data_IF_846141801648
#
_entry.id   IF_846141801648
#
_cell.length_a   1.000
_cell.length_b   1.000
_cell.length_c   1.000
_cell.angle_alpha   90.00
_cell.angle_beta   90.00
_cell.angle_gamma   90.00
#
_symmetry.space_group_name_H-M   'P 1'
#
loop_
_entity.id
_entity.type
_entity.pdbx_description
1 polymer ?
#
# COMPACT_ATOMS: atom_id res chain seq x y z
N UNK A 1 14.20 3.64 17.48
CA UNK A 1 13.29 2.38 17.49
C UNK A 1 12.56 1.57 18.08
N UNK A 2 11.45 1.37 17.96
CA UNK A 2 11.21 0.35 18.79
C UNK A 2 10.15 -0.70 18.08
N UNK A 3 10.61 -1.99 19.09
CA UNK A 3 9.89 -3.15 18.06
C UNK A 3 8.49 -3.71 19.26
N UNK A 4 7.50 -3.81 18.79
CA UNK A 4 6.22 -4.55 19.03
C UNK A 4 6.79 -5.90 18.95
N UNK A 5 7.03 -6.47 20.10
CA UNK A 5 7.16 -8.05 20.43
C UNK A 5 5.80 -9.09 19.73
N UNK A 6 4.55 -8.27 21.00
CA UNK A 6 3.34 -8.73 21.41
C UNK A 6 2.46 -7.56 21.96
N UNK A 7 1.19 -7.63 21.19
CA UNK A 7 -0.16 -6.84 21.49
C UNK A 7 -0.90 -7.45 21.98
N UNK A 8 -1.60 -7.75 22.77
CA UNK A 8 -2.95 -8.45 22.96
C UNK A 8 -3.84 -8.18 24.17
N UNK A 9 -5.02 -6.95 23.47
CA UNK A 9 -5.90 -6.11 24.17
C UNK A 9 -6.75 -6.54 23.43
N UNK A 10 -8.16 -5.65 23.69
CA UNK A 10 -10.04 -5.56 23.49
C UNK A 10 -9.25 -5.31 21.82
N UNK A 11 -9.82 -6.16 20.80
CA UNK A 11 -9.98 -5.71 19.86
C UNK A 11 -10.90 -4.68 19.06
N UNK A 12 -10.80 -3.85 18.14
CA UNK A 12 -11.39 -2.89 17.07
C UNK A 12 -13.12 -3.31 17.41
N UNK A 13 -13.53 -2.49 18.10
CA UNK A 13 -15.44 -2.44 18.29
C UNK A 13 -16.02 -1.34 17.43
N UNK A 14 -16.55 -1.15 16.31
CA UNK A 14 -17.54 -0.45 15.60
C UNK A 14 -16.36 1.51 15.05
N UNK A 15 -15.28 0.77 15.00
CA UNK A 15 -13.86 1.37 14.28
C UNK A 15 -13.64 2.46 15.59
N UNK A 16 -13.09 1.65 17.05
CA UNK A 16 -12.38 2.81 17.86
C UNK A 16 -11.96 1.47 18.79
N UNK A 17 -10.63 1.65 18.67
CA UNK A 17 -9.85 1.14 20.01
C UNK A 17 -10.07 1.42 21.13
N UNK A 18 -10.90 1.18 22.27
CA UNK A 18 -10.89 1.39 23.52
C UNK A 18 -9.59 1.01 24.44
N UNK A 19 -9.27 0.02 24.30
CA UNK A 19 -7.73 -0.37 24.55
C UNK A 19 -7.01 -0.39 23.57
N UNK A 20 -5.70 0.70 23.80
CA UNK A 20 -4.26 0.43 22.99
C UNK A 20 -2.92 1.02 23.41
N UNK A 21 -2.59 0.89 22.75
CA UNK A 21 -1.04 1.41 22.68
C UNK A 21 -1.30 2.38 22.01
N UNK A 22 -0.64 3.79 22.25
CA UNK A 22 -0.55 5.04 21.37
C UNK A 22 0.72 5.30 21.15
N UNK A 23 1.50 6.27 20.51
CA UNK A 23 2.43 6.45 20.03
C UNK A 23 2.69 8.25 19.95
N UNK A 24 3.24 8.74 20.10
CA UNK A 24 3.56 10.48 20.41
C UNK A 24 5.13 10.95 20.27
N UNK A 25 5.01 11.55 19.13
CA UNK A 25 6.66 12.54 18.96
C UNK A 25 6.36 13.33 20.01
N UNK A 26 7.66 13.71 20.46
CA UNK A 26 7.97 14.52 21.91
C UNK A 26 7.88 13.84 22.96
N UNK A 27 7.60 14.67 24.16
CA UNK A 27 7.76 14.81 25.72
C UNK A 27 5.99 15.18 25.93
N UNK A 28 5.50 15.59 24.96
CA UNK A 28 3.80 16.20 25.40
C UNK A 28 2.62 15.04 25.39
N UNK A 29 2.59 13.77 25.23
CA UNK A 29 1.25 13.56 25.01
C UNK A 29 0.43 13.17 25.67
N UNK A 30 0.32 13.58 26.76
CA UNK A 30 -1.22 14.00 27.56
C UNK A 30 -2.12 15.28 26.60
N UNK A 31 -1.40 15.75 25.20
CA UNK A 31 -2.73 16.80 24.57
C UNK A 31 -3.10 17.08 23.39
N UNK A 32 -2.01 15.56 22.98
CA UNK A 32 -2.03 15.19 21.08
C UNK A 32 -2.67 13.99 21.04
N UNK A 33 -3.54 13.50 20.08
CA UNK A 33 -4.11 12.65 19.55
C UNK A 33 -2.31 11.64 19.20
N UNK A 34 -2.23 10.54 19.11
CA UNK A 34 -1.48 9.07 18.56
C UNK A 34 -1.38 10.01 17.48
N UNK A 35 -0.35 9.41 16.74
CA UNK A 35 0.15 9.74 15.36
C UNK A 35 0.12 8.19 14.87
N UNK A 36 0.16 7.12 15.77
CA UNK A 36 0.18 5.62 15.77
C UNK A 36 -0.59 5.34 16.89
N UNK A 37 -1.92 4.00 16.42
CA UNK A 37 -2.23 3.50 17.61
C UNK A 37 -2.37 2.17 16.63
N UNK A 38 -2.48 0.88 17.84
CA UNK A 38 -2.34 -0.12 18.00
C UNK A 38 -3.52 -0.77 19.07
N UNK A 39 -4.25 -1.95 18.51
CA UNK A 39 -5.39 -2.72 19.36
C UNK A 39 -5.52 -4.01 18.77
N UNK A 40 -5.88 -4.64 19.81
CA UNK A 40 -6.08 -6.28 19.48
C UNK A 40 -5.00 -7.21 19.65
N UNK A 41 -5.39 -7.80 18.80
CA UNK A 41 -3.82 -8.73 18.58
C UNK A 41 -3.13 -8.48 17.42
N UNK A 42 -1.31 -8.18 17.81
CA UNK A 42 -0.90 -8.12 17.27
C UNK A 42 0.88 -8.60 17.49
N UNK A 43 1.81 -8.83 15.97
CA UNK A 43 3.06 -9.22 16.49
C UNK A 43 4.11 -8.57 15.27
N UNK A 44 5.35 -8.90 15.82
CA UNK A 44 6.34 -8.47 15.29
C UNK A 44 6.47 -7.09 13.85
N UNK A 45 5.83 -5.69 14.60
CA UNK A 45 5.65 -4.53 14.41
C UNK A 45 6.77 -3.79 14.94
N UNK A 46 6.97 -2.73 13.85
CA UNK A 46 8.13 -2.10 13.98
C UNK A 46 7.84 -0.66 14.47
N UNK A 47 7.99 0.39 15.15
CA UNK A 47 7.82 1.98 14.91
C UNK A 47 9.07 2.87 14.91
N UNK A 48 9.28 3.57 13.97
CA UNK A 48 10.06 4.76 14.01
C UNK A 48 9.86 6.24 14.54
N UNK A 49 10.37 6.76 15.99
CA UNK A 49 9.98 7.86 16.03
C UNK A 49 10.07 9.04 14.90
N UNK A 50 9.46 9.73 15.26
CA UNK A 50 9.65 10.94 14.25
C UNK A 50 10.46 11.96 14.48
N UNK A 51 10.70 11.98 16.21
CA UNK A 51 11.62 12.86 16.81
C UNK A 51 12.53 12.32 17.37
N UNK A 52 13.51 13.25 17.81
CA UNK A 52 14.58 13.16 19.05
C UNK A 52 13.97 12.56 20.19
N UNK A 53 12.80 12.41 20.40
CA UNK A 53 11.48 12.22 21.12
C UNK A 53 10.39 11.43 21.26
N UNK A 54 10.66 10.37 22.11
CA UNK A 54 8.96 9.64 21.72
C UNK A 54 8.11 9.07 22.97
N UNK A 55 7.22 9.47 23.28
CA UNK A 55 6.22 8.89 24.38
C UNK A 55 5.19 7.96 23.79
N UNK A 56 5.16 6.57 24.41
CA UNK A 56 4.19 5.82 24.20
C UNK A 56 3.60 5.88 25.63
N UNK A 57 2.12 5.87 25.22
CA UNK A 57 0.94 5.66 26.33
C UNK A 57 0.36 4.23 25.82
N UNK A 58 0.12 3.28 27.53
CA UNK A 58 -0.59 2.28 27.59
C UNK A 58 -2.22 3.11 28.11
N UNK A 59 -3.02 2.77 26.93
CA UNK A 59 -4.55 3.15 27.21
C UNK A 59 -5.26 1.84 27.44
N UNK A 60 -5.54 1.06 28.67
CA UNK A 60 -6.89 0.28 29.13
C UNK A 60 -8.02 0.01 30.01
N UNK A 61 -8.74 -0.22 30.01
CA UNK A 61 -9.79 -0.42 31.35
C UNK A 61 -9.92 -1.94 32.12
N UNK A 62 -10.79 -2.12 32.74
CA UNK A 62 -11.36 -3.18 33.42
C UNK A 62 -12.59 -4.66 32.40
N UNK A 63 -12.79 -3.85 30.91
CA UNK A 63 -13.71 -4.78 30.36
C UNK A 63 -12.87 -5.08 29.28
N UNK A 64 -12.74 -6.60 29.37
CA UNK A 64 -11.86 -7.23 28.00
C UNK A 64 -10.47 -7.01 28.28
N UNK A 65 -9.86 -7.71 29.29
CA UNK A 65 -8.32 -8.01 28.85
C UNK A 65 -7.98 -8.99 28.45
N UNK A 66 -6.79 -8.35 27.55
CA UNK A 66 -5.59 -9.20 27.23
C UNK A 66 -4.18 -9.47 27.80
N UNK A 67 -2.99 -9.88 27.20
CA UNK A 67 -2.19 -10.03 27.75
C UNK A 67 -1.46 -8.70 27.71
N UNK A 68 -1.74 -8.19 27.48
CA UNK A 68 -1.32 -6.66 27.33
C UNK A 68 -0.19 -6.45 25.96
N UNK A 69 0.97 -5.53 26.11
CA UNK A 69 2.12 -4.85 25.45
C UNK A 69 3.65 -5.48 26.00
N UNK A 70 4.37 -6.45 25.08
CA UNK A 70 5.66 -6.49 25.28
C UNK A 70 6.19 -5.64 24.24
N UNK A 71 7.24 -4.79 24.23
CA UNK A 71 8.27 -3.62 23.65
C UNK A 71 9.31 -3.98 23.83
N UNK A 72 10.43 -3.77 22.71
CA UNK A 72 11.71 -3.56 23.14
C UNK A 72 12.04 -2.35 22.49
N UNK A 73 12.93 -1.82 22.88
CA UNK A 73 13.96 -0.61 22.26
C UNK A 73 15.21 -0.30 22.04
N UNK A 74 15.44 0.40 20.79
CA UNK A 74 17.37 1.06 20.79
C UNK A 74 17.47 2.02 20.20
N UNK A 75 18.35 2.81 20.41
CA UNK A 75 18.26 4.17 19.93
C UNK A 75 19.63 4.01 18.79
N UNK A 76 19.16 4.39 17.58
CA UNK A 76 20.44 3.83 16.23
C UNK A 76 21.17 5.52 16.00
N UNK A 77 22.35 5.36 15.97
CA UNK A 77 22.91 6.67 15.44
C UNK A 77 22.59 7.03 14.28
N UNK A 78 22.94 9.01 14.06
CA UNK A 78 22.81 9.30 12.53
C UNK A 78 23.98 8.66 12.02
N UNK A 79 23.43 8.15 11.22
CA UNK A 79 24.31 7.96 9.69
C UNK A 79 24.49 6.29 9.81
N UNK A 80 24.07 5.50 10.85
CA UNK A 80 23.43 3.86 10.66
C UNK A 80 21.82 3.53 10.26
N UNK A 81 22.37 1.74 9.98
CA UNK A 81 20.97 1.97 9.72
C UNK A 81 20.16 0.81 11.15
N UNK A 82 18.82 1.13 10.92
CA UNK A 82 18.32 0.51 11.96
C UNK A 82 18.55 -0.76 12.42
N UNK A 83 18.20 -1.24 13.00
CA UNK A 83 18.05 -3.15 13.59
C UNK A 83 16.94 -4.14 12.25
N UNK A 84 17.54 -4.84 11.73
CA UNK A 84 16.94 -5.35 10.86
C UNK A 84 17.31 -4.85 9.26
N UNK A 85 17.44 -3.65 9.18
CA UNK A 85 17.52 -2.74 7.61
C UNK A 85 19.14 -2.90 7.59
N UNK A 86 19.52 -3.18 5.96
CA UNK A 86 20.45 -4.13 5.17
C UNK A 86 20.90 -2.23 4.58
N UNK A 87 21.95 -1.83 5.03
CA UNK A 87 22.71 -1.24 4.38
C UNK A 87 23.41 -1.50 3.39
N UNK A 88 23.46 -0.40 1.90
CA UNK A 88 23.93 -0.50 0.56
C UNK A 88 25.52 0.27 0.78
N UNK A 89 25.75 0.93 1.69
CA UNK A 89 27.37 1.75 2.31
C UNK A 89 27.25 3.01 1.77
N UNK A 90 26.01 3.47 1.06
CA UNK A 90 25.95 5.07 0.93
C UNK A 90 24.99 5.57 1.27
N UNK A 91 24.36 5.45 2.67
CA UNK A 91 23.37 5.49 3.43
C UNK A 91 22.32 5.77 3.06
N UNK A 92 22.02 4.53 2.01
CA UNK A 92 20.85 3.88 1.88
C UNK A 92 20.59 2.54 2.64
N UNK A 93 19.57 2.78 3.07
CA UNK A 93 19.16 1.26 4.15
C UNK A 93 17.58 0.43 3.21
N UNK A 94 17.57 -0.78 3.67
CA UNK A 94 16.69 -1.32 3.04
C UNK A 94 16.11 -2.15 3.62
N UNK A 95 14.57 -2.79 3.86
CA UNK A 95 14.69 -3.79 4.64
C UNK A 95 13.16 -4.73 4.04
N UNK A 96 13.57 -5.83 3.40
CA UNK A 96 12.30 -6.93 3.39
C UNK A 96 11.68 -7.08 4.68
N UNK A 97 10.05 -7.08 4.42
CA UNK A 97 8.84 -7.40 5.45
C UNK A 97 8.00 -8.40 5.05
N UNK A 98 8.30 -9.40 5.98
CA UNK A 98 7.48 -10.60 5.89
C UNK A 98 6.38 -10.37 6.61
N UNK A 99 5.44 -9.37 6.32
CA UNK A 99 4.26 -9.17 6.58
C UNK A 99 3.34 -10.13 7.10
N UNK A 100 2.73 -10.12 8.35
CA UNK A 100 1.74 -11.35 8.59
C UNK A 100 0.55 -10.87 9.14
N UNK A 101 -0.97 -11.06 8.93
CA UNK A 101 -0.28 -11.51 7.17
C UNK A 101 0.05 -10.42 6.38
N UNK A 102 0.27 -10.92 4.64
CA UNK A 102 0.84 -10.32 3.86
C UNK A 102 -0.60 -9.04 3.46
N UNK A 103 -0.01 -8.01 2.58
CA UNK A 103 -0.60 -6.73 2.77
C UNK A 103 -0.82 -6.18 1.44
N UNK A 104 -1.84 -5.40 0.93
CA UNK A 104 -1.69 -4.32 -0.24
C UNK A 104 -0.33 -3.57 -0.63
N UNK A 105 -0.44 -3.21 -1.74
CA UNK A 105 0.44 -2.10 -2.14
C UNK A 105 0.55 -0.63 -1.22
N UNK A 106 -0.69 0.09 -0.84
CA UNK A 106 -1.19 1.26 -0.09
C UNK A 106 -0.81 0.59 1.13
N UNK A 107 -1.09 -1.04 1.95
CA UNK A 107 -1.13 -0.91 3.09
C UNK A 107 0.47 -1.21 2.87
N UNK A 108 1.53 -1.30 2.56
CA UNK A 108 2.58 -1.75 2.18
C UNK A 108 3.52 -0.76 2.22
N UNK A 109 2.88 0.33 1.75
CA UNK A 109 4.03 2.27 1.59
C UNK A 109 3.28 2.59 3.31
N UNK A 110 2.10 2.25 3.88
CA UNK A 110 1.67 2.88 5.05
C UNK A 110 2.97 2.11 6.05
N UNK A 111 2.65 1.14 5.73
CA UNK A 111 4.05 0.21 6.65
C UNK A 111 4.99 0.77 6.71
N UNK A 112 5.28 1.01 5.60
CA UNK A 112 7.08 1.50 5.51
C UNK A 112 6.87 3.11 6.05
N UNK A 113 6.04 3.71 5.72
CA UNK A 113 5.75 5.11 6.51
C UNK A 113 6.24 4.99 8.14
N UNK A 114 5.55 4.30 9.00
CA UNK A 114 5.56 3.59 9.87
C UNK A 114 7.00 3.10 10.98
N UNK A 115 8.02 2.58 9.68
CA UNK A 115 9.34 2.89 9.79
C UNK A 115 10.49 3.73 9.28
N UNK A 116 9.65 4.67 9.40
CA UNK A 116 10.12 6.15 8.82
C UNK A 116 10.85 6.09 6.98
N UNK A 117 10.12 5.19 6.48
CA UNK A 117 10.60 4.45 5.36
C UNK A 117 9.50 5.05 4.08
N UNK A 118 10.33 4.30 3.10
CA UNK A 118 8.69 4.39 1.73
C UNK A 118 9.50 3.01 1.04
N UNK A 119 8.18 2.37 0.03
CA UNK A 119 8.45 1.39 -1.02
C UNK A 119 9.47 1.24 -1.29
N UNK A 120 10.34 0.29 -2.04
CA UNK A 120 11.58 0.74 -2.66
C UNK A 120 11.50 1.18 -4.17
N UNK A 121 12.53 2.01 -4.36
CA UNK A 121 12.75 2.56 -5.58
C UNK A 121 13.75 1.79 -6.43
N UNK A 122 13.89 1.84 -7.43
CA UNK A 122 14.98 0.94 -8.42
C UNK A 122 15.21 2.07 -9.32
N UNK A 123 16.18 3.03 -9.23
CA UNK A 123 16.11 4.74 -9.81
C UNK A 123 17.20 4.40 -10.96
N UNK A 124 18.65 3.47 -10.91
CA UNK A 124 19.85 3.20 -11.38
C UNK A 124 20.11 1.92 -11.25
N UNK A 125 21.19 1.51 -11.97
CA UNK A 125 21.72 0.54 -12.07
C UNK A 125 22.65 -0.05 -10.69
N UNK A 126 22.73 0.92 -9.65
CA UNK A 126 23.60 0.49 -8.29
C UNK A 126 21.82 -0.34 -7.51
N UNK A 127 21.29 0.99 -7.56
CA UNK A 127 19.66 0.53 -6.95
C UNK A 127 19.41 -1.23 -7.46
N UNK A 128 19.63 -1.36 -8.86
CA UNK A 128 19.12 -2.77 -9.49
C UNK A 128 19.88 -3.89 -8.91
N UNK A 129 21.31 -3.56 -9.37
CA UNK A 129 22.52 -4.80 -8.46
C UNK A 129 22.07 -4.95 -6.98
N UNK A 130 22.10 -3.94 -6.16
CA UNK A 130 21.90 -3.92 -4.73
C UNK A 130 20.61 -4.71 -4.81
N UNK A 131 19.23 -4.62 -5.60
CA UNK A 131 18.03 -5.78 -4.84
C UNK A 131 18.30 -6.75 -5.41
N UNK A 132 18.92 -6.95 -7.06
CA UNK A 132 19.16 -8.40 -6.96
C UNK A 132 20.63 -9.38 -6.54
N UNK A 133 21.11 -8.56 -5.77
CA UNK A 133 22.10 -9.45 -5.08
C UNK A 133 21.57 -9.39 -3.96
N UNK A 134 21.03 -8.65 -2.97
CA UNK A 134 19.99 -8.79 -1.60
C UNK A 134 19.20 -9.96 -1.26
N UNK A 135 18.27 -9.32 -2.68
CA UNK A 135 16.73 -10.19 -2.29
C UNK A 135 16.57 -10.94 -3.47
N UNK A 136 17.52 -10.94 -4.64
CA UNK A 136 17.14 -12.20 -5.65
C UNK A 136 17.29 -13.67 -5.20
N UNK A 137 17.50 -14.06 -4.22
CA UNK A 137 17.59 -15.65 -3.56
C UNK A 137 16.20 -15.97 -2.83
N UNK A 138 15.45 -14.75 -2.62
CA UNK A 138 14.30 -14.97 -1.70
C UNK A 138 13.12 -15.46 -2.70
N UNK A 139 12.54 -16.11 -2.59
CA UNK A 139 10.92 -16.68 -3.48
C UNK A 139 9.81 -15.92 -3.21
N UNK A 140 10.06 -14.63 -2.19
CA UNK A 140 8.66 -13.85 -2.16
C UNK A 140 8.65 -13.13 -2.79
N UNK A 141 7.31 -12.82 -3.57
CA UNK A 141 7.19 -11.72 -4.09
C UNK A 141 6.70 -10.26 -3.39
N UNK A 142 7.54 -9.52 -3.89
CA UNK A 142 7.75 -8.34 -2.93
C UNK A 142 7.39 -6.85 -3.60
N UNK A 143 6.45 -6.24 -3.20
CA UNK A 143 5.82 -5.43 -3.50
C UNK A 143 6.91 -3.77 -3.69
N UNK A 144 7.36 -2.88 -4.62
CA UNK A 144 8.07 -2.07 -4.75
C UNK A 144 7.55 -0.65 -5.09
N UNK A 145 8.00 0.23 -4.72
CA UNK A 145 7.38 1.68 -5.01
C UNK A 145 6.88 2.03 -6.37
N UNK A 146 6.75 1.88 -7.02
CA UNK A 146 5.54 1.88 -8.54
C UNK A 146 4.37 1.57 -8.56
N UNK A 147 3.59 2.66 -9.18
CA UNK A 147 2.20 2.09 -9.98
C UNK A 147 2.04 2.90 -11.22
N UNK A 148 1.50 2.35 -12.07
CA UNK A 148 0.17 3.32 -12.90
C UNK A 148 -0.87 3.97 -12.54
N UNK A 149 -1.43 3.20 -11.30
CA UNK A 149 -2.63 3.38 -10.91
C UNK A 149 -3.22 5.29 -11.33
N UNK A 150 -2.51 6.10 -11.43
CA UNK A 150 -3.01 7.42 -12.00
C UNK A 150 -2.98 7.24 -13.34
N UNK A 151 -2.66 7.13 -14.09
CA UNK A 151 -2.39 6.66 -15.57
C UNK A 151 -2.08 5.65 -16.16
N UNK A 152 -2.78 4.87 -16.79
CA UNK A 152 -2.49 3.41 -17.28
C UNK A 152 -1.58 3.61 -18.49
N UNK A 153 -0.40 2.58 -18.58
CA UNK A 153 0.79 2.49 -18.65
C UNK A 153 2.08 3.73 -19.15
N UNK A 154 1.62 4.29 -17.84
CA UNK A 154 2.48 5.39 -17.28
C UNK A 154 2.92 4.65 -15.32
N UNK A 155 4.00 4.56 -15.38
CA UNK A 155 4.46 3.96 -14.23
C UNK A 155 4.86 5.09 -13.72
N UNK A 156 4.84 5.51 -12.15
CA UNK A 156 5.05 6.34 -11.29
C UNK A 156 5.17 6.28 -9.93
N UNK A 157 6.12 6.71 -9.35
CA UNK A 157 6.87 5.97 -7.94
C UNK A 157 5.66 6.43 -7.05
N UNK A 158 5.81 6.07 -5.80
CA UNK A 158 5.34 6.42 -4.65
C UNK A 158 5.21 8.00 -4.01
N UNK A 159 6.54 8.47 -4.51
CA UNK A 159 6.72 9.85 -5.00
C UNK A 159 6.78 10.52 -6.19
N UNK A 160 5.31 11.16 -6.11
CA UNK A 160 5.32 11.93 -7.71
C UNK A 160 6.37 12.71 -8.67
N UNK A 161 7.75 13.03 -7.74
CA UNK A 161 8.59 13.60 -7.83
C UNK A 161 9.84 12.74 -8.34
N UNK A 162 9.29 11.74 -8.02
CA UNK A 162 10.82 10.26 -8.39
C UNK A 162 10.36 9.35 -9.38
N UNK A 163 9.57 9.52 -10.79
CA UNK A 163 9.44 8.64 -11.57
C UNK A 163 10.65 7.63 -12.46
N UNK A 164 11.56 7.72 -12.29
CA UNK A 164 13.05 7.19 -12.96
C UNK A 164 12.90 5.82 -12.60
N UNK A 165 12.66 4.89 -13.07
CA UNK A 165 12.60 3.28 -12.84
C UNK A 165 13.83 3.01 -13.86
N UNK A 166 14.68 1.59 -13.82
CA UNK A 166 15.75 1.03 -14.00
C UNK A 166 16.03 -0.39 -13.70
N UNK A 167 16.37 -1.04 -14.69
CA UNK A 167 15.91 -0.76 -16.38
C UNK A 167 14.30 -0.58 -16.35
N UNK A 168 14.10 0.10 -17.64
CA UNK A 168 12.89 0.78 -18.44
C UNK A 168 12.16 -0.95 -18.06
N UNK A 169 10.76 -1.24 -17.38
CA UNK A 169 10.45 -3.05 -17.39
C UNK A 169 9.89 -2.68 -18.18
N UNK A 170 9.63 -3.78 -18.94
CA UNK A 170 8.81 -4.65 -19.71
C UNK A 170 7.75 -5.09 -18.87
N UNK A 171 6.74 -4.62 -18.70
CA UNK A 171 5.60 -5.17 -18.11
C UNK A 171 4.26 -5.52 -18.96
N UNK A 172 4.98 -7.18 -19.37
CA UNK A 172 4.11 -8.25 -19.97
C UNK A 172 2.66 -8.31 -19.07
N UNK A 173 1.52 -7.82 -19.68
CA UNK A 173 0.32 -8.19 -18.79
C UNK A 173 -0.45 -7.10 -18.17
N UNK A 174 0.07 -5.65 -18.27
CA UNK A 174 -0.46 -4.56 -17.66
C UNK A 174 -1.69 -4.12 -18.26
N UNK A 175 -2.13 -4.03 -17.54
CA UNK A 175 -3.94 -3.41 -17.57
C UNK A 175 -4.64 -2.76 -16.87
N UNK A 176 -5.75 -2.59 -17.20
CA UNK A 176 -7.06 -1.65 -16.40
C UNK A 176 -6.89 -2.14 -15.15
N UNK A 177 -6.11 -3.59 -14.57
CA UNK A 177 -6.95 -4.08 -13.53
C UNK A 177 -5.56 -4.64 -12.54
N UNK A 178 -4.09 -4.08 -13.14
CA UNK A 178 -2.92 -4.35 -12.57
C UNK A 178 -1.90 -3.85 -12.74
N UNK A 179 -2.33 -2.66 -11.55
CA UNK A 179 -1.08 -0.78 -11.53
C UNK A 179 -0.13 -1.15 -10.69
N UNK A 180 0.19 -2.17 -9.78
CA UNK A 180 1.20 -1.92 -8.93
C UNK A 180 2.58 -2.75 -9.24
N UNK A 181 3.96 -2.55 -9.08
CA UNK A 181 4.44 -3.45 -9.08
C UNK A 181 5.26 -4.01 -8.15
N UNK A 182 5.76 -4.96 -8.44
CA UNK A 182 6.65 -6.10 -7.39
C UNK A 182 7.69 -6.67 -8.26
N UNK A 183 8.51 -7.25 -7.36
CA UNK A 183 9.90 -7.95 -8.00
C UNK A 183 9.95 -9.60 -7.43
N UNK A 184 9.31 -10.38 -8.60
CA UNK A 184 9.71 -12.05 -8.82
C UNK A 184 11.12 -12.32 -9.36
N UNK A 185 11.86 -12.80 -8.66
CA UNK A 185 12.87 -13.47 -8.56
C UNK A 185 13.17 -14.99 -8.99
N UNK A 186 11.68 -15.40 -8.63
CA UNK A 186 11.89 -16.99 -9.20
C UNK A 186 11.63 -17.86 -10.52
N UNK A 187 11.74 -16.71 -11.51
CA UNK A 187 11.79 -16.63 -12.85
C UNK A 187 13.44 -16.27 -13.04
N UNK A 188 14.47 -17.04 -13.02
CA UNK A 188 15.82 -17.13 -13.41
C UNK A 188 16.34 -16.14 -14.75
N UNK A 189 15.16 -15.56 -15.22
CA UNK A 189 15.31 -14.72 -16.52
C UNK A 189 15.53 -12.95 -16.33
N UNK A 190 16.99 -12.57 -16.62
CA UNK A 190 17.01 -11.59 -16.53
C UNK A 190 16.33 -9.99 -16.36
N UNK A 191 14.83 -10.04 -15.55
CA UNK A 191 14.01 -9.09 -15.26
C UNK A 191 12.72 -9.14 -14.12
N UNK A 192 12.93 -9.03 -13.06
CA UNK A 192 12.47 -9.45 -12.00
C UNK A 192 10.98 -8.31 -11.95
N UNK A 193 11.10 -7.16 -12.68
CA UNK A 193 9.74 -6.49 -12.57
C UNK A 193 8.54 -7.45 -13.00
N UNK A 194 7.13 -7.08 -12.01
CA UNK A 194 5.90 -7.65 -12.11
C UNK A 194 4.85 -6.22 -11.80
N UNK A 195 3.70 -6.73 -12.19
CA UNK A 195 2.68 -5.57 -12.39
C UNK A 195 1.49 -7.06 -11.85
N UNK A 196 0.73 -6.39 -11.00
CA UNK A 196 -0.64 -7.15 -10.10
C UNK A 196 -1.53 -6.27 -9.41
N UNK A 197 -2.85 -7.01 -9.39
CA UNK A 197 -3.69 -5.67 -9.06
C UNK A 197 -3.30 -5.58 -7.54
N UNK A 198 -3.17 -4.24 -7.05
CA UNK A 198 -2.68 -3.24 -5.50
C UNK A 198 -3.33 -4.14 -4.46
N UNK A 199 -4.41 -4.64 -4.96
CA UNK A 199 -5.05 -5.57 -3.24
C UNK A 199 -4.75 -6.83 -3.35
N UNK A 200 -3.16 -7.46 -4.27
CA UNK A 200 -2.75 -8.77 -3.98
C UNK A 200 -2.08 -8.83 -2.76
N UNK A 201 -2.09 -9.88 -1.83
CA UNK A 201 -1.90 -9.72 -0.64
C UNK A 201 -0.06 -10.17 -0.57
N UNK A 202 1.00 -9.36 -0.86
CA UNK A 202 2.35 -10.03 -0.42
C UNK A 202 3.32 -9.38 0.23
N UNK A 203 4.47 -9.83 0.61
CA UNK A 203 5.84 -8.85 1.22
C UNK A 203 5.86 -7.73 0.05
N UNK A 204 6.70 -7.36 1.16
CA UNK A 204 7.28 -5.98 0.21
C UNK A 204 8.80 -5.40 0.93
N UNK A 205 9.70 -4.96 0.08
CA UNK A 205 10.73 -3.96 0.44
C UNK A 205 10.47 -2.56 0.64
N UNK A 206 10.95 -1.86 1.70
CA UNK A 206 11.26 -0.27 1.82
C UNK A 206 12.89 0.14 1.96
N UNK A 207 12.79 1.31 1.86
CA UNK A 207 13.91 1.78 1.68
C UNK A 207 14.11 2.86 2.46
N UNK A 208 14.92 3.34 3.04
CA UNK A 208 15.13 5.33 3.83
C UNK A 208 16.39 5.45 3.40
N UNK A 209 16.54 6.70 4.09
CA UNK A 209 18.16 7.21 4.48
C UNK A 209 18.39 6.74 5.98
N UNK A 210 20.02 6.40 6.31
CA UNK A 210 20.55 6.54 7.44
C UNK A 210 20.60 7.72 8.19
N UNK A 211 20.48 8.70 7.65
CA UNK A 211 20.85 10.31 8.16
C UNK A 211 19.56 11.10 8.27
N UNK A 212 18.46 10.58 8.68
CA UNK A 212 16.97 11.03 9.01
C UNK A 212 16.62 11.51 8.01
N UNK A 213 16.80 12.25 6.75
CA UNK A 213 16.35 12.50 5.90
C UNK A 213 15.76 12.23 4.64
N UNK A 214 14.75 10.94 5.34
CA UNK A 214 13.67 10.33 4.80
C UNK A 214 12.35 11.03 4.28
N UNK A 215 12.35 11.68 3.39
CA UNK A 215 10.76 12.26 3.08
C UNK A 215 9.75 11.08 3.08
N UNK A 216 9.10 10.70 4.17
CA UNK A 216 7.72 9.87 4.26
C UNK A 216 6.82 10.10 3.67
N UNK A 217 5.98 9.03 1.98
CA UNK A 217 4.77 9.56 1.64
C UNK A 217 3.49 8.95 2.57
N UNK A 218 2.93 9.69 2.53
CA UNK A 218 1.73 9.60 2.94
C UNK A 218 0.64 8.07 2.57
N UNK A 219 -0.28 7.68 3.02
CA UNK A 219 -0.87 6.41 2.78
C UNK A 219 -1.81 6.75 0.99
N UNK A 220 -1.42 5.44 0.56
CA UNK A 220 -1.62 5.55 -1.51
C UNK A 220 -3.39 5.67 -1.36
N UNK A 221 -3.71 4.99 -0.40
CA UNK A 221 -5.43 4.66 -0.65
C UNK A 221 -6.02 5.24 -1.57
N UNK A 222 -6.27 6.77 -0.95
CA UNK A 222 -7.10 7.19 -2.08
C UNK A 222 -6.54 7.53 -3.46
N UNK A 223 -5.48 7.23 -3.93
CA UNK A 223 -4.67 7.28 -5.06
C UNK A 223 -4.83 5.97 -5.56
N UNK A 224 -4.90 4.70 -4.75
CA UNK A 224 -5.45 3.38 -5.95
C UNK A 224 -7.09 3.58 -6.04
N UNK A 225 -7.98 3.76 -5.10
CA UNK A 225 -9.02 4.28 -5.20
C UNK A 225 -9.60 4.72 -6.51
N UNK A 226 -8.54 6.20 -6.62
CA UNK A 226 -9.44 7.33 -7.84
C UNK A 226 -9.16 6.38 -9.05
N UNK A 227 -7.72 5.36 -9.19
CA UNK A 227 -7.85 4.74 -10.16
C UNK A 227 -8.81 3.74 -10.79
N UNK A 228 -9.11 3.29 -9.91
CA UNK A 228 -10.51 1.66 -9.71
C UNK A 228 -11.42 2.99 -9.82
N UNK A 229 -11.71 3.75 -9.67
CA UNK A 229 -13.04 4.07 -9.59
C UNK A 229 -13.44 5.02 -11.40
N UNK A 230 -12.49 5.47 -11.38
CA UNK A 230 -12.54 6.42 -12.88
C UNK A 230 -12.96 4.98 -14.06
N UNK A 231 -12.32 3.75 -14.04
CA UNK A 231 -12.83 2.55 -14.85
C UNK A 231 -13.75 1.99 -14.53
N UNK A 232 -14.63 1.79 -13.37
CA UNK A 232 -16.00 1.85 -12.83
C UNK A 232 -17.29 2.66 -13.67
N UNK A 233 -16.94 3.73 -13.35
CA UNK A 233 -17.79 4.76 -13.93
C UNK A 233 -17.55 4.51 -15.27
N UNK A 234 -16.46 4.63 -16.45
CA UNK A 234 -17.21 4.08 -17.77
C UNK A 234 -17.47 3.45 -17.94
N UNK A 235 -17.07 2.14 -17.14
CA UNK A 235 -18.36 0.76 -17.93
C UNK A 235 -19.66 1.09 -17.28
N UNK A 236 -20.12 1.55 -16.10
CA UNK A 236 -21.51 2.19 -15.56
C UNK A 236 -22.08 2.83 -16.60
N UNK A 237 -21.30 4.06 -17.70
CA UNK A 237 -21.80 4.34 -18.21
C UNK A 237 -22.45 4.25 -19.34
N UNK A 238 -21.62 3.61 -20.29
CA UNK A 238 -21.53 2.06 -21.37
C UNK A 238 -22.33 1.49 -21.17
N UNK A 239 -22.84 1.09 -20.22
CA UNK A 239 -23.98 0.01 -19.91
C UNK A 239 -25.42 0.72 -19.81
N UNK A 240 -25.16 1.83 -19.09
CA UNK A 240 -26.27 2.95 -18.99
C UNK A 240 -27.01 3.30 -20.67
N UNK A 241 -26.24 3.20 -21.20
CA UNK A 241 -26.07 4.11 -22.45
C UNK A 241 -26.69 2.85 -23.23
N UNK A 242 -25.81 1.60 -23.38
CA UNK A 242 -26.57 0.36 -23.73
C UNK A 242 -27.87 0.11 -23.71
N UNK A 243 -28.50 0.25 -22.06
CA UNK A 243 -29.87 -0.34 -21.43
C UNK A 243 -30.79 0.76 -22.62
N UNK A 244 -30.69 1.88 -22.32
CA UNK A 244 -31.61 3.06 -22.92
C UNK A 244 -31.57 2.71 -24.18
N UNK A 245 -30.58 2.34 -25.06
CA UNK A 245 -30.52 2.41 -26.48
C UNK A 245 -31.70 0.97 -27.12
N UNK A 246 -31.57 0.09 -26.41
CA UNK A 246 -32.33 -1.43 -26.45
C UNK A 246 -34.15 -0.72 -26.16
N UNK A 247 -33.94 0.24 -24.97
CA UNK A 247 -35.44 0.71 -24.41
C UNK A 247 -36.12 1.33 -25.73
N UNK A 248 -35.54 2.39 -26.45
CA UNK A 248 -35.92 2.89 -26.98
C UNK A 248 -35.98 2.06 -28.15
N UNK A 249 -35.25 0.93 -29.06
CA UNK A 249 -35.80 0.16 -29.68
C UNK A 249 -36.58 -0.60 -29.66
N UNK A 250 -37.20 -0.91 -28.34
CA UNK A 250 -38.53 -1.53 -28.10
C UNK A 250 -39.77 -0.76 -27.60
N UNK A 251 -39.46 0.60 -27.41
CA UNK A 251 -40.52 1.53 -27.43
C UNK A 251 -41.11 1.60 -29.07
N UNK A 252 -39.86 2.04 -30.06
CA UNK A 252 -40.23 1.94 -31.18
C UNK A 252 -40.56 0.93 -32.16
N UNK A 253 -39.99 -0.34 -31.45
CA UNK A 253 -41.02 -1.74 -32.08
C UNK A 253 -42.53 -1.60 -31.99
N UNK A 254 -42.60 -1.16 -30.58
CA UNK A 254 -44.44 -1.29 -30.20
C UNK A 254 -45.20 0.01 -30.43
N UNK A 255 -44.35 1.15 -31.32
CA UNK A 255 -45.26 2.33 -31.92
C UNK A 255 -45.31 1.70 -33.23
N UNK A 256 -44.54 1.14 -33.98
CA UNK A 256 -44.61 0.58 -35.53
C UNK A 256 -45.62 -0.88 -35.52
N UNK A 257 -45.64 -1.56 -34.67
CA UNK A 257 -46.56 -2.47 -34.30
C UNK A 257 -48.25 -1.77 -34.31
N UNK A 258 -48.44 -0.76 -33.02
CA UNK A 258 -49.23 -0.08 -32.77
C UNK A 258 -49.53 0.57 -34.15
N UNK A 259 -48.70 1.22 -35.11
CA UNK A 259 -49.41 1.86 -36.09
C UNK A 259 -49.37 1.15 -37.35
N UNK A 260 -49.17 0.07 -37.43
CA UNK A 260 -49.64 -1.45 -38.32
C UNK A 260 -51.05 -2.19 -38.09
N UNK A 261 -51.23 -2.04 -36.92
CA UNK A 261 -52.57 -2.99 -36.42
C UNK A 261 -53.76 -1.96 -36.81
N UNK A 262 -53.25 -0.22 -36.51
CA UNK A 262 -54.67 0.45 -37.15
C UNK A 262 -55.19 1.20 -38.44
N UNK A 263 -53.70 0.54 -39.12
CA UNK A 263 -54.05 0.35 -40.99
C UNK A 263 -54.82 -0.96 -41.39
N UNK A 264 -55.17 -2.05 -40.58
CA UNK A 264 -55.84 -3.18 -40.75
C UNK A 264 -57.09 -3.40 -40.29
N UNK A 265 -57.73 -2.40 -39.91
CA UNK A 265 -59.12 -2.24 -39.34
C UNK A 265 -59.63 -2.07 -40.52
N UNK A 266 -61.13 -2.96 -41.13
CA UNK A 266 -61.71 -2.47 -42.18
C UNK A 266 -63.26 -2.17 -41.95
N UNK A 267 -63.27 -0.97 -42.80
CA UNK A 267 -64.44 -0.71 -42.90
C UNK A 267 -65.89 -1.77 -43.10
#
# INVERSE_FOLDING_TARGET
>A
MVEILEVDMEAQLFRSCLDYIGFHDGNQARLTRPYLSFCGYLRNRQVTSQSDSLTIHFISDELVEGRGVKLSYEAVSYGECDIGWLSRGDGMCYRHVEAEPKVGWADAQEQCGQMQANLASIRDQNDYDYMSNTFGHTPAHSWIGYTDADHEGTVMGVNSKLNTIWPQPLLPGNNDDRDCLYLDYSLSDREPYRIADCRTKQTFICQKRNNWSTVVVGSQHERIRAGSRMRTANYTIWLLILVALILFLILLCILCQGTAIRKLAPL
#
